data_IF_270936176050
#
_entry.id   IF_270936176050
#
_cell.length_a   1.000
_cell.length_b   1.000
_cell.length_c   1.000
_cell.angle_alpha   90.00
_cell.angle_beta   90.00
_cell.angle_gamma   90.00
#
_symmetry.space_group_name_H-M   'P 1'
#
loop_
_entity.id
_entity.type
_entity.pdbx_description
1 polymer ?
#
# COMPACT_ATOMS: atom_id res chain seq x y z
N UNK A 1 3.20 -2.58 -22.75
CA UNK A 1 2.50 -2.95 -21.82
C UNK A 1 1.16 -3.51 -23.13
N UNK A 2 0.90 -4.48 -23.61
CA UNK A 2 0.25 -5.26 -24.12
C UNK A 2 -1.07 -5.32 -23.73
N UNK A 3 -1.79 -5.48 -24.81
CA UNK A 3 -3.12 -5.28 -24.76
C UNK A 3 -4.16 -6.54 -24.30
N UNK A 4 -3.36 -7.31 -23.99
CA UNK A 4 -3.70 -8.41 -22.94
C UNK A 4 -3.46 -8.06 -21.67
N UNK A 5 -3.11 -7.36 -21.13
CA UNK A 5 -2.72 -7.06 -19.70
C UNK A 5 -3.97 -6.00 -19.41
N UNK A 6 -4.65 -4.96 -20.38
CA UNK A 6 -5.58 -4.14 -19.91
C UNK A 6 -6.87 -5.23 -19.89
N UNK A 7 -6.81 -6.14 -20.82
CA UNK A 7 -8.34 -6.85 -21.05
C UNK A 7 -8.41 -8.13 -19.62
N UNK A 8 -7.31 -8.12 -19.04
CA UNK A 8 -7.21 -8.89 -18.01
C UNK A 8 -7.72 -8.35 -16.94
N UNK A 9 -7.04 -6.96 -16.65
CA UNK A 9 -7.42 -6.06 -15.45
C UNK A 9 -8.98 -5.53 -15.40
N UNK A 10 -9.39 -5.30 -17.22
CA UNK A 10 -10.82 -4.84 -17.12
C UNK A 10 -11.60 -5.99 -16.99
N UNK A 11 -11.41 -7.45 -16.78
CA UNK A 11 -12.16 -8.51 -16.27
C UNK A 11 -12.59 -8.45 -14.96
N UNK A 12 -11.75 -8.15 -13.96
CA UNK A 12 -12.56 -7.48 -12.70
C UNK A 12 -12.80 -6.33 -12.88
N UNK A 13 -13.10 -5.55 -13.57
CA UNK A 13 -14.00 -4.60 -13.55
C UNK A 13 -15.68 -4.72 -13.67
N UNK A 14 -16.49 -4.34 -12.37
CA UNK A 14 -17.83 -4.90 -12.38
C UNK A 14 -18.60 -4.77 -13.66
N UNK A 15 -19.12 -5.60 -14.34
CA UNK A 15 -19.91 -5.21 -15.46
C UNK A 15 -21.58 -4.36 -15.16
N UNK A 16 -21.85 -3.49 -16.06
CA UNK A 16 -22.71 -3.04 -16.36
C UNK A 16 -24.15 -3.34 -15.80
N UNK A 17 -24.09 -4.18 -16.98
CA UNK A 17 -25.62 -5.39 -16.09
C UNK A 17 -26.11 -5.88 -14.98
N UNK A 18 -24.85 -5.31 -14.27
CA UNK A 18 -25.68 -5.95 -12.17
C UNK A 18 -25.51 -4.82 -11.64
N UNK A 19 -25.75 -3.57 -12.62
CA UNK A 19 -25.83 -1.73 -12.24
C UNK A 19 -26.79 -1.93 -11.04
N UNK A 20 -28.06 -2.06 -11.56
CA UNK A 20 -29.12 -2.24 -10.15
C UNK A 20 -28.82 -2.80 -8.91
N UNK A 21 -28.26 -4.05 -9.37
CA UNK A 21 -28.42 -4.96 -8.09
C UNK A 21 -27.19 -3.97 -7.18
N UNK A 22 -26.06 -3.82 -7.68
CA UNK A 22 -24.67 -3.23 -7.13
C UNK A 22 -25.10 -1.56 -6.93
N UNK A 23 -25.58 -0.86 -7.29
CA UNK A 23 -25.48 0.73 -7.23
C UNK A 23 -25.95 0.80 -5.85
N UNK A 24 -26.34 0.84 -4.65
CA UNK A 24 -26.58 0.81 -3.64
C UNK A 24 -24.93 0.65 -2.50
N UNK A 25 -24.84 -0.57 -2.96
CA UNK A 25 -23.65 -0.94 -2.06
C UNK A 25 -22.49 0.03 -2.47
N UNK A 26 -22.11 0.26 -3.52
CA UNK A 26 -20.73 0.64 -4.29
C UNK A 26 -21.31 2.18 -4.23
N UNK A 27 -22.39 3.25 -3.99
CA UNK A 27 -22.60 4.27 -3.31
C UNK A 27 -22.18 4.40 -1.99
N UNK A 28 -22.50 3.73 -0.75
CA UNK A 28 -22.24 3.24 0.32
C UNK A 28 -21.06 3.17 0.88
N UNK A 29 -20.06 2.18 -0.54
CA UNK A 29 -18.83 1.83 -0.31
C UNK A 29 -18.17 3.08 -1.18
N UNK A 30 -18.53 4.39 -1.67
CA UNK A 30 -17.65 5.22 -1.80
C UNK A 30 -17.87 6.59 -1.01
N UNK A 31 -19.00 6.57 -0.38
CA UNK A 31 -18.94 7.67 1.23
C UNK A 31 -18.08 7.32 2.15
N UNK A 32 -18.14 5.93 2.37
CA UNK A 32 -17.65 5.29 3.31
C UNK A 32 -15.83 5.70 3.33
N UNK A 33 -15.43 4.78 1.98
CA UNK A 33 -14.18 5.30 1.70
C UNK A 33 -13.16 6.77 1.50
N UNK A 34 -14.39 7.66 1.24
CA UNK A 34 -14.07 9.13 1.37
C UNK A 34 -13.77 9.39 2.44
N UNK A 35 -14.64 8.64 3.49
CA UNK A 35 -14.46 9.23 5.23
C UNK A 35 -13.33 8.95 5.45
N UNK A 36 -13.24 7.62 5.23
CA UNK A 36 -11.80 6.53 5.99
C UNK A 36 -10.45 7.61 5.18
N UNK A 37 -10.97 7.94 3.89
CA UNK A 37 -9.62 8.63 3.36
C UNK A 37 -9.38 9.74 3.84
N UNK A 38 -10.38 10.74 4.29
CA UNK A 38 -9.91 11.94 4.54
C UNK A 38 -9.31 11.69 6.31
N UNK A 39 -10.07 10.69 7.10
CA UNK A 39 -9.31 10.39 8.46
C UNK A 39 -8.52 9.55 8.54
N UNK A 40 -7.97 8.56 7.75
CA UNK A 40 -6.59 8.60 7.77
C UNK A 40 -5.56 9.29 7.40
N UNK A 41 -5.89 10.26 6.26
CA UNK A 41 -4.95 11.41 5.95
C UNK A 41 -4.84 12.06 6.90
N UNK A 42 -5.84 12.88 7.58
CA UNK A 42 -5.80 13.35 9.08
C UNK A 42 -4.64 12.94 10.64
N UNK A 43 -5.01 11.13 10.69
CA UNK A 43 -4.40 10.65 11.81
C UNK A 43 -2.82 10.23 11.24
N UNK A 44 -2.53 10.27 10.31
CA UNK A 44 -1.02 9.89 9.54
C UNK A 44 -0.20 11.22 9.79
N UNK A 45 -0.97 12.60 9.67
CA UNK A 45 -0.33 13.40 9.07
C UNK A 45 0.33 14.06 10.85
N UNK A 46 -0.42 13.47 11.77
CA UNK A 46 -0.38 14.05 13.11
C UNK A 46 0.32 12.88 13.75
N UNK A 47 0.37 11.86 13.08
CA UNK A 47 1.28 10.92 13.82
C UNK A 47 2.75 11.23 13.53
N UNK A 48 2.94 11.81 11.99
CA UNK A 48 4.19 12.12 11.70
C UNK A 48 4.71 13.33 12.12
N UNK A 49 4.07 14.18 12.94
CA UNK A 49 4.08 14.95 13.58
C UNK A 49 4.75 15.06 14.84
N UNK A 50 3.62 13.58 15.47
CA UNK A 50 3.97 13.28 16.88
C UNK A 50 5.53 12.59 16.43
N UNK A 51 6.03 11.66 15.79
CA UNK A 51 7.28 11.05 15.71
C UNK A 51 8.22 11.95 15.63
N UNK A 52 8.01 13.42 14.85
CA UNK A 52 9.28 14.47 14.52
C UNK A 52 9.38 15.27 15.61
N UNK A 53 8.63 15.25 16.68
CA UNK A 53 8.13 16.13 18.15
C UNK A 53 9.26 15.67 19.00
N UNK A 54 9.37 14.33 18.83
CA UNK A 54 9.63 13.07 20.15
C UNK A 54 10.68 12.93 20.02
N UNK A 55 11.75 13.42 20.97
CA UNK A 55 13.16 13.72 20.93
C UNK A 55 13.24 12.10 21.71
N UNK A 56 12.71 11.45 22.37
CA UNK A 56 12.86 10.26 22.94
C UNK A 56 13.42 9.05 22.03
N UNK A 57 12.58 9.20 21.26
CA UNK A 57 12.90 7.91 19.85
C UNK A 57 14.13 8.02 19.42
N UNK A 58 14.87 6.51 19.28
CA UNK A 58 16.02 6.08 19.00
C UNK A 58 15.77 6.28 17.42
N UNK A 59 16.72 7.26 16.79
CA UNK A 59 16.76 8.06 15.32
C UNK A 59 16.48 6.47 14.22
N UNK A 60 16.94 5.31 14.61
CA UNK A 60 16.37 4.29 13.73
C UNK A 60 14.91 3.59 13.78
N UNK A 61 14.41 3.76 14.55
CA UNK A 61 12.93 3.55 15.16
C UNK A 61 12.28 5.29 14.11
N UNK A 62 12.63 5.98 14.54
CA UNK A 62 12.11 7.31 14.02
C UNK A 62 11.83 7.23 12.52
N UNK A 63 12.90 6.85 11.93
CA UNK A 63 13.40 6.33 10.47
C UNK A 63 12.25 5.74 10.07
N UNK A 64 12.27 4.22 10.28
CA UNK A 64 11.38 3.22 10.02
C UNK A 64 9.91 3.54 10.37
N UNK A 65 9.53 4.15 11.08
CA UNK A 65 8.25 4.41 11.74
C UNK A 65 7.44 5.65 10.36
N UNK A 66 8.53 6.23 10.25
CA UNK A 66 8.34 8.16 9.28
C UNK A 66 8.18 7.38 7.83
N UNK A 67 8.80 6.42 7.18
CA UNK A 67 8.92 5.68 6.15
C UNK A 67 7.50 4.84 5.78
N UNK A 68 7.69 4.47 6.94
CA UNK A 68 6.17 3.43 7.11
C UNK A 68 4.96 4.79 6.95
N UNK A 69 4.58 5.98 7.46
CA UNK A 69 4.04 6.88 7.15
C UNK A 69 3.74 7.37 6.38
N UNK A 70 4.84 7.41 5.78
CA UNK A 70 5.01 7.88 4.50
C UNK A 70 4.06 7.30 3.10
N UNK A 71 4.55 6.02 3.04
CA UNK A 71 3.88 5.08 2.18
C UNK A 71 2.67 5.03 2.62
N UNK A 72 2.45 4.96 3.69
CA UNK A 72 0.50 4.76 4.25
C UNK A 72 -0.11 6.20 3.58
N UNK A 73 0.65 7.74 3.57
CA UNK A 73 -0.10 8.86 3.15
C UNK A 73 -0.22 8.75 1.69
N UNK A 74 1.02 8.07 1.31
CA UNK A 74 0.81 7.76 -0.34
C UNK A 74 -0.24 6.98 -0.86
N UNK A 75 -0.93 5.87 -0.27
CA UNK A 75 -1.86 5.13 -0.38
C UNK A 75 -2.67 6.49 -1.00
N UNK A 76 -3.20 6.98 0.74
CA UNK A 76 -4.63 7.93 1.10
C UNK A 76 -4.56 8.84 -0.05
N UNK A 77 -3.55 9.72 -0.43
CA UNK A 77 -3.45 10.83 -1.18
C UNK A 77 -3.67 10.59 -2.77
N UNK A 78 -3.16 9.52 -3.02
CA UNK A 78 -3.27 8.90 -4.68
C UNK A 78 -4.26 7.94 -5.31
N UNK A 79 -3.70 6.79 -4.10
CA UNK A 79 -4.35 5.44 -4.19
C UNK A 79 -6.32 5.64 -4.34
N UNK A 80 -6.64 6.45 -3.07
CA UNK A 80 -7.60 6.72 -2.32
C UNK A 80 -8.68 7.32 -3.91
N UNK A 81 -7.83 8.93 -4.33
CA UNK A 81 -9.13 9.65 -5.31
C UNK A 81 -9.20 8.70 -6.69
N UNK A 82 -7.95 7.77 -7.11
CA UNK A 82 -7.96 7.13 -8.28
C UNK A 82 -9.01 6.00 -7.79
N UNK A 83 -9.26 5.69 -6.70
CA UNK A 83 -10.68 4.87 -6.43
C UNK A 83 -11.88 5.47 -6.73
N UNK A 84 -12.04 6.56 -5.86
CA UNK A 84 -13.26 7.42 -5.72
C UNK A 84 -13.38 7.76 -7.30
N UNK A 85 -12.50 7.95 -8.43
CA UNK A 85 -12.59 8.37 -9.28
C UNK A 85 -13.11 7.21 -10.56
N UNK A 86 -12.91 6.08 -10.36
CA UNK A 86 -12.73 4.38 -10.83
C UNK A 86 -14.33 4.27 -10.42
N UNK A 87 -14.74 4.60 -9.10
CA UNK A 87 -16.13 4.25 -8.45
C UNK A 87 -17.03 4.94 -9.18
N UNK A 88 -16.96 5.97 -9.26
CA UNK A 88 -17.57 7.35 -9.81
C UNK A 88 -18.18 6.77 -11.14
N UNK A 89 -16.98 7.10 -12.37
CA UNK A 89 -17.11 6.42 -13.73
C UNK A 89 -18.06 5.14 -13.57
N UNK A 90 -17.85 3.93 -12.87
CA UNK A 90 -18.65 3.43 -12.62
C UNK A 90 -20.33 3.36 -12.76
N UNK A 91 -20.61 4.31 -11.92
CA UNK A 91 -21.56 4.44 -11.48
C UNK A 91 -22.75 5.48 -12.63
N UNK A 92 -21.45 6.45 -13.24
CA UNK A 92 -22.21 7.17 -14.26
C UNK A 92 -22.02 6.17 -15.35
N UNK A 93 -21.94 4.92 -15.37
CA UNK A 93 -22.05 4.09 -16.53
C UNK A 93 -20.57 4.44 -17.31
N UNK A 94 -20.13 4.82 -17.16
CA UNK A 94 -18.52 5.18 -18.53
C UNK A 94 -17.55 4.05 -17.63
N UNK A 95 -17.29 3.83 -19.18
CA UNK A 95 -15.88 2.83 -19.21
C UNK A 95 -14.56 3.62 -18.38
N UNK A 96 -13.96 3.51 -17.39
CA UNK A 96 -12.68 3.87 -16.68
C UNK A 96 -11.53 3.74 -17.83
N UNK A 97 -11.11 3.74 -19.02
CA UNK A 97 -10.34 3.57 -20.12
C UNK A 97 -9.33 2.45 -19.34
N UNK A 98 -8.14 2.12 -19.83
CA UNK A 98 -7.46 1.18 -19.17
C UNK A 98 -6.38 1.72 -18.56
N UNK A 99 -5.85 3.10 -18.55
CA UNK A 99 -4.54 3.56 -18.53
C UNK A 99 -4.58 4.35 -16.70
N UNK A 100 -6.15 4.89 -16.59
CA UNK A 100 -7.16 4.67 -15.14
C UNK A 100 -6.52 3.62 -14.25
N UNK A 101 -7.45 2.54 -14.67
CA UNK A 101 -7.33 1.75 -13.65
C UNK A 101 -5.82 0.50 -13.82
N UNK A 102 -5.25 0.82 -14.80
CA UNK A 102 -3.79 0.36 -14.23
C UNK A 102 -2.89 1.27 -13.84
N UNK A 103 -3.71 2.44 -13.74
CA UNK A 103 -2.91 3.47 -13.05
C UNK A 103 -2.92 3.45 -11.66
N UNK A 104 -4.21 3.54 -11.05
CA UNK A 104 -4.37 2.78 -9.75
C UNK A 104 -4.25 1.65 -9.20
N UNK A 105 -4.05 0.39 -10.18
CA UNK A 105 -3.07 -0.74 -9.79
C UNK A 105 -1.80 -0.91 -9.50
N UNK A 106 -1.10 -0.02 -9.93
CA UNK A 106 -0.01 -0.12 -10.47
C UNK A 106 0.63 1.20 -8.29
N UNK A 107 -0.18 1.78 -8.29
CA UNK A 107 -0.36 2.66 -7.08
C UNK A 107 -0.44 2.25 -6.00
N UNK A 108 -1.68 1.31 -6.30
CA UNK A 108 -2.39 0.56 -4.84
C UNK A 108 -0.99 -0.57 -4.81
N UNK A 109 -0.41 -1.27 -5.44
CA UNK A 109 0.03 -2.28 -5.10
C UNK A 109 1.76 -1.93 -4.68
N UNK A 110 2.35 -1.23 -5.43
CA UNK A 110 3.81 -0.42 -5.15
C UNK A 110 3.62 -0.01 -3.13
N UNK A 111 2.54 0.83 -3.32
CA UNK A 111 2.80 1.32 -1.58
C UNK A 111 1.86 0.67 -0.79
N UNK A 112 1.18 -1.10 -0.99
CA UNK A 112 0.83 -1.93 -0.33
C UNK A 112 2.27 -2.76 0.06
N UNK A 113 2.91 -2.97 -0.82
CA UNK A 113 3.94 -3.79 -0.85
C UNK A 113 5.26 -3.23 0.00
N UNK A 114 5.09 -2.02 -0.30
CA UNK A 114 6.04 -0.81 1.06
C UNK A 114 5.62 -0.64 2.21
N UNK A 115 4.50 -0.67 2.75
CA UNK A 115 4.12 -0.48 3.90
C UNK A 115 4.35 -2.52 4.38
N UNK A 116 3.78 -3.29 3.78
CA UNK A 116 4.06 -4.17 3.98
C UNK A 116 5.44 -4.56 5.28
N UNK A 117 6.38 -4.30 4.04
CA UNK A 117 7.75 -4.78 4.27
C UNK A 117 8.26 -3.75 5.79
N UNK A 118 7.89 -2.64 5.88
CA UNK A 118 7.44 -1.07 6.47
C UNK A 118 7.30 -1.84 7.91
N UNK A 119 6.18 -2.30 7.99
CA UNK A 119 6.15 -3.43 8.98
C UNK A 119 6.72 -4.16 9.95
N UNK A 120 6.99 -5.33 8.93
CA UNK A 120 7.76 -6.47 9.46
C UNK A 120 9.24 -6.09 9.14
N UNK A 121 10.03 -4.94 9.13
CA UNK A 121 11.20 -4.23 9.38
C UNK A 121 11.07 -3.14 11.16
N UNK A 122 10.18 -2.70 11.02
CA UNK A 122 9.59 -2.27 12.14
C UNK A 122 9.73 -3.65 13.66
N UNK A 123 9.01 -4.75 13.32
CA UNK A 123 8.78 -5.86 13.82
C UNK A 123 10.21 -6.52 14.47
N UNK A 124 10.71 -6.53 13.40
CA UNK A 124 12.43 -6.90 13.12
C UNK A 124 13.10 -6.18 14.24
N UNK A 125 13.45 -4.87 13.65
CA UNK A 125 14.10 -4.04 14.64
C UNK A 125 13.57 -3.87 16.26
N UNK A 126 11.76 -4.12 16.70
CA UNK A 126 11.74 -3.87 17.78
C UNK A 126 11.63 -5.39 18.58
N UNK A 127 12.00 -6.78 18.05
CA UNK A 127 12.59 -7.88 18.00
C UNK A 127 13.95 -7.95 18.50
N UNK A 128 15.13 -7.32 17.73
CA UNK A 128 16.11 -7.32 18.12
C UNK A 128 16.45 -6.21 19.06
N UNK A 129 15.87 -5.48 19.60
CA UNK A 129 15.94 -4.08 20.44
C UNK A 129 15.61 -5.19 22.01
N UNK A 130 14.60 -6.05 21.68
CA UNK A 130 14.24 -6.75 23.10
C UNK A 130 15.29 -7.93 23.40
N UNK A 131 15.85 -8.30 22.21
CA UNK A 131 16.36 -9.86 22.18
C UNK A 131 18.23 -9.47 22.24
N UNK A 132 18.93 -8.03 21.55
CA UNK A 132 19.91 -8.54 22.08
C UNK A 132 20.76 -7.10 23.04
N UNK A 133 18.98 -6.70 23.28
CA UNK A 133 19.55 -5.77 24.63
C UNK A 133 20.79 -4.56 24.82
N UNK A 134 21.93 -5.12 25.24
CA UNK A 134 23.31 -4.36 25.05
C UNK A 134 23.87 -4.22 23.46
N UNK A 135 23.81 -5.37 22.85
CA UNK A 135 24.36 -5.40 21.50
C UNK A 135 23.75 -4.48 19.94
N UNK A 136 22.65 -4.08 20.88
CA UNK A 136 21.47 -3.63 19.89
C UNK A 136 22.01 -2.35 19.32
N UNK A 137 22.67 -1.57 20.02
CA UNK A 137 23.05 0.01 19.38
C UNK A 137 24.46 -0.52 18.51
N UNK A 138 25.10 -1.45 18.93
CA UNK A 138 26.34 -1.95 17.42
C UNK A 138 26.23 -2.05 16.65
N UNK A 139 24.58 -3.01 16.54
CA UNK A 139 24.45 -3.35 15.25
C UNK A 139 23.45 -2.94 14.70
N UNK A 140 22.56 -2.21 15.56
CA UNK A 140 21.25 -1.52 14.58
C UNK A 140 21.75 0.02 14.41
N UNK A 141 23.03 0.62 13.50
CA UNK A 141 22.95 2.12 13.33
C UNK A 141 22.21 2.39 12.33
N UNK A 142 22.11 3.52 12.30
CA UNK A 142 20.99 4.51 11.82
C UNK A 142 21.57 4.40 10.15
N UNK A 143 22.33 4.02 9.91
CA UNK A 143 22.85 3.62 8.36
C UNK A 143 22.57 2.43 7.71
N UNK A 144 22.78 1.15 8.79
CA UNK A 144 22.21 0.37 8.62
C UNK A 144 20.29 0.01 8.15
N UNK A 145 19.93 1.00 9.02
CA UNK A 145 18.10 1.27 8.83
C UNK A 145 17.76 2.24 7.52
N UNK A 146 18.98 3.03 7.23
CA UNK A 146 17.93 3.91 5.93
C UNK A 146 18.75 2.49 5.11
N UNK A 147 19.66 2.04 4.57
CA UNK A 147 19.70 1.16 4.18
C UNK A 147 18.53 -0.01 3.90
N UNK A 148 18.15 -0.64 4.81
CA UNK A 148 17.36 -1.18 5.02
C UNK A 148 15.66 -0.85 4.30
N UNK A 149 15.69 0.81 4.87
CA UNK A 149 14.43 1.26 3.70
C UNK A 149 14.49 1.64 2.55
N UNK A 150 15.73 2.13 1.89
CA UNK A 150 15.83 1.73 0.40
C UNK A 150 15.94 0.46 -0.07
N UNK A 151 16.08 -0.27 0.69
CA UNK A 151 16.30 -2.18 0.25
C UNK A 151 14.71 -2.13 0.33
N UNK A 152 14.01 -2.04 0.98
CA UNK A 152 12.76 -2.06 1.23
C UNK A 152 11.81 -1.41 -0.55
N UNK A 153 12.18 -0.21 -0.42
CA UNK A 153 11.57 0.43 -2.09
C UNK A 153 11.63 -0.13 -3.27
N UNK A 154 13.18 -0.65 -3.17
CA UNK A 154 13.70 -1.32 -4.42
C UNK A 154 13.26 -2.64 -4.75
N UNK A 155 13.40 -3.54 -3.14
CA UNK A 155 12.48 -4.68 -3.49
C UNK A 155 11.23 -4.96 -4.10
N UNK A 156 10.13 -3.52 -3.30
CA UNK A 156 8.62 -3.46 -3.77
C UNK A 156 8.54 -2.79 -5.05
N UNK A 157 9.49 -2.62 -5.66
CA UNK A 157 9.21 -1.73 -7.22
C UNK A 157 9.59 -3.11 -8.25
N UNK A 158 10.81 -4.12 -7.68
CA UNK A 158 11.26 -5.23 -8.22
C UNK A 158 10.13 -6.19 -8.13
N UNK A 159 9.65 -6.72 -7.28
CA UNK A 159 8.68 -7.33 -6.86
C UNK A 159 7.35 -7.23 -7.91
N UNK A 160 6.46 -5.57 -8.23
CA UNK A 160 5.95 -5.55 -8.71
C UNK A 160 6.05 -5.64 -10.29
N UNK A 161 7.45 -5.21 -10.51
CA UNK A 161 8.13 -5.70 -12.22
C UNK A 161 7.81 -6.95 -12.35
N UNK A 162 8.03 -7.62 -11.77
CA UNK A 162 8.16 -9.39 -11.40
C UNK A 162 6.86 -9.71 -11.51
N UNK A 163 6.03 -9.15 -10.86
CA UNK A 163 4.29 -9.77 -11.00
C UNK A 163 3.90 -9.34 -12.54
N UNK A 164 4.60 -7.84 -13.27
CA UNK A 164 3.61 -8.03 -14.38
C UNK A 164 4.62 -8.41 -15.28
N UNK A 165 5.47 -9.45 -14.99
CA UNK A 165 6.34 -10.67 -15.94
C UNK A 165 5.71 -11.75 -15.99
N UNK A 166 5.12 -12.23 -14.80
CA UNK A 166 4.74 -13.57 -14.60
C UNK A 166 3.69 -13.62 -14.71
N UNK A 167 2.89 -14.81 -15.50
CA UNK A 167 0.94 -15.04 -16.15
C UNK A 167 0.58 -15.18 -15.30
N UNK A 168 -0.80 -14.45 -15.37
CA UNK A 168 -1.58 -14.20 -14.43
C UNK A 168 -2.22 -14.98 -13.29
N UNK A 169 -2.38 -16.06 -13.16
CA UNK A 169 -3.02 -17.75 -13.14
C UNK A 169 -1.44 -17.12 -11.53
N UNK A 170 -0.31 -17.21 -11.54
CA UNK A 170 0.99 -16.99 -10.40
C UNK A 170 0.57 -15.99 -9.76
N UNK A 171 0.74 -15.18 -10.45
CA UNK A 171 0.37 -13.65 -9.54
C UNK A 171 -0.90 -13.16 -9.28
N UNK A 172 -1.73 -13.90 -9.28
CA UNK A 172 -3.46 -13.98 -8.00
C UNK A 172 -2.78 -15.09 -7.02
N UNK A 173 -2.39 -15.89 -7.14
CA UNK A 173 -1.44 -16.41 -5.81
C UNK A 173 -1.08 -15.83 -4.97
N UNK A 174 0.11 -15.29 -5.83
CA UNK A 174 0.99 -14.66 -5.16
C UNK A 174 0.60 -13.11 -3.84
N UNK A 175 -0.76 -12.34 -4.78
CA UNK A 175 -1.58 -11.54 -4.20
C UNK A 175 -2.31 -11.88 -2.66
N UNK A 176 -2.89 -13.09 -3.05
CA UNK A 176 -3.28 -13.83 -2.41
C UNK A 176 -2.35 -14.36 -0.67
N UNK A 177 -1.42 -14.64 -1.04
CA UNK A 177 -0.21 -14.97 -0.03
C UNK A 177 0.13 -13.91 0.69
N UNK A 178 0.20 -12.53 0.36
CA UNK A 178 0.53 -11.60 0.52
C UNK A 178 -0.51 -11.20 1.65
N UNK A 179 -1.62 -11.13 0.93
CA UNK A 179 -3.09 -10.64 1.92
C UNK A 179 -3.13 -11.35 3.13
N UNK A 180 -2.75 -12.77 3.15
CA UNK A 180 -3.16 -13.79 4.03
C UNK A 180 -1.87 -13.91 4.60
N UNK A 181 -0.20 -12.71 4.77
CA UNK A 181 0.86 -12.72 5.54
C UNK A 181 0.31 -10.93 5.95
N UNK A 182 -0.23 -10.24 5.77
CA UNK A 182 -0.81 -9.11 6.06
C UNK A 182 -2.02 -9.39 7.45
N UNK A 183 -2.51 -10.22 6.74
CA UNK A 183 -3.35 -10.70 8.04
C UNK A 183 -2.99 -11.65 9.65
N UNK A 184 -1.89 -12.15 9.29
CA UNK A 184 -1.20 -12.94 10.35
C UNK A 184 0.24 -11.84 11.04
N UNK A 185 0.26 -11.09 10.65
CA UNK A 185 0.90 -10.02 10.99
C UNK A 185 0.30 -8.60 12.13
#
# INVERSE_FOLDING_TARGET
MSKSFCEVLLQFYPKTSEFEDLQTPYVTNCVFNSFLCYTTIMLKIETIHAIRKTSSLPKTLKTLLLSLAVSDVSVGLLGQPLYISLLGMWLQQNDPGCNRYTGFVIISMLFSLASFFGVVAVRVDRFLAIHLHLRYQELVTHERVVSVVIFIWVLSVFLFLMILWVPFDISGIFVQFLEFLVFLL
#
